data_IF_752684518830
#
_entry.id   IF_752684518830
#
_cell.length_a   1.000
_cell.length_b   1.000
_cell.length_c   1.000
_cell.angle_alpha   90.00
_cell.angle_beta   90.00
_cell.angle_gamma   90.00
#
_symmetry.space_group_name_H-M   'P 1'
#
loop_
_entity.id
_entity.type
_entity.pdbx_description
1 polymer ?
#
# COMPACT_ATOMS: atom_id res chain seq x y z
N UNK A 1 0.06 6.49 -1.47
CA UNK A 1 -0.74 6.74 -0.62
C UNK A 1 -1.94 5.77 -0.76
N UNK A 2 -2.39 6.06 0.38
CA UNK A 2 -3.47 4.47 0.62
C UNK A 2 -4.72 5.50 0.70
N UNK A 3 -5.67 5.08 0.29
CA UNK A 3 -7.29 5.77 0.41
C UNK A 3 -8.25 4.23 0.53
N UNK A 4 -9.39 4.64 1.97
CA UNK A 4 -10.14 3.76 2.48
C UNK A 4 -11.27 4.10 1.24
N UNK A 5 -11.78 3.18 0.68
CA UNK A 5 -13.48 3.26 0.01
C UNK A 5 -14.29 3.24 0.62
N UNK A 6 -15.01 4.37 0.69
CA UNK A 6 -16.26 4.43 1.69
C UNK A 6 -16.88 5.43 0.41
N UNK A 7 -18.27 6.00 0.80
CA UNK A 7 -18.89 6.82 -0.36
C UNK A 7 -18.57 8.15 -0.10
N UNK A 8 -17.06 8.50 0.84
CA UNK A 8 -16.31 9.47 0.20
C UNK A 8 -14.82 9.03 0.00
N UNK A 9 -13.77 8.92 -1.00
CA UNK A 9 -12.24 8.40 -0.37
C UNK A 9 -11.85 9.52 0.25
N UNK A 10 -11.07 8.77 0.72
CA UNK A 10 -9.87 9.77 1.85
C UNK A 10 -8.48 9.10 2.23
N UNK A 11 -7.45 10.20 2.15
CA UNK A 11 -6.56 9.08 2.40
C UNK A 11 -6.07 8.56 3.63
N UNK A 12 -5.56 7.78 4.34
CA UNK A 12 -5.53 7.36 5.33
C UNK A 12 -3.90 6.86 5.89
N UNK A 13 -3.50 6.44 4.81
CA UNK A 13 -1.51 6.86 4.90
C UNK A 13 -1.21 7.47 3.45
N UNK A 14 0.47 8.33 3.71
CA UNK A 14 1.05 8.53 2.53
C UNK A 14 2.19 8.15 3.06
N UNK A 15 3.10 7.67 1.80
CA UNK A 15 4.61 7.47 1.84
C UNK A 15 5.64 7.91 0.73
N UNK A 16 6.26 8.67 0.93
CA UNK A 16 7.81 8.36 -0.18
C UNK A 16 8.84 6.90 -0.37
N UNK A 17 9.74 7.36 -1.57
CA UNK A 17 10.51 6.34 -1.85
C UNK A 17 11.68 7.23 -0.50
N UNK A 18 12.10 5.96 0.61
CA UNK A 18 13.09 5.95 0.85
C UNK A 18 14.21 5.24 0.37
N UNK A 19 14.64 4.81 0.17
CA UNK A 19 15.52 3.61 -0.86
C UNK A 19 16.88 4.25 -0.46
N UNK A 20 17.44 5.65 -1.35
CA UNK A 20 18.29 5.66 -1.25
C UNK A 20 18.49 6.83 -0.29
N UNK A 21 17.81 7.72 1.07
CA UNK A 21 18.27 8.00 1.65
C UNK A 21 18.09 7.52 2.99
N UNK A 22 17.47 6.64 3.59
CA UNK A 22 17.45 5.46 4.04
C UNK A 22 18.40 4.05 3.85
N UNK A 23 19.40 3.94 2.64
CA UNK A 23 19.92 2.70 2.59
C UNK A 23 18.96 1.59 2.20
N UNK A 24 17.25 1.41 2.30
CA UNK A 24 16.64 0.05 2.33
C UNK A 24 16.46 -0.04 0.81
N UNK A 25 16.75 -1.32 0.47
CA UNK A 25 16.54 -1.78 -0.94
C UNK A 25 15.43 -1.97 -0.84
N UNK A 26 14.52 -1.97 -0.55
CA UNK A 26 13.11 -2.33 -0.62
C UNK A 26 12.44 -1.08 -0.14
N UNK A 27 12.80 -0.18 0.19
CA UNK A 27 12.25 0.86 0.23
C UNK A 27 11.46 2.09 -0.62
N UNK A 28 11.41 1.50 -1.64
CA UNK A 28 9.94 1.73 -2.38
C UNK A 28 8.78 2.33 -1.63
N UNK A 29 8.63 3.49 -2.36
CA UNK A 29 6.86 4.27 -1.66
C UNK A 29 5.74 3.29 -1.35
N UNK A 30 6.00 2.38 -2.45
CA UNK A 30 5.26 1.48 -2.30
C UNK A 30 4.92 0.65 -1.07
N UNK A 31 6.06 -0.32 -1.50
CA UNK A 31 6.60 -1.57 -0.09
C UNK A 31 6.59 -1.26 1.06
N UNK A 32 7.19 0.17 1.51
CA UNK A 32 6.94 0.72 2.82
C UNK A 32 5.92 1.29 3.16
N UNK A 33 5.06 1.65 2.48
CA UNK A 33 3.56 2.46 2.73
C UNK A 33 2.67 1.00 3.35
N UNK A 34 3.07 -0.50 2.19
CA UNK A 34 2.10 -1.16 2.70
C UNK A 34 2.66 -2.28 3.83
N UNK A 35 3.72 -2.11 4.16
CA UNK A 35 4.41 -2.69 5.95
C UNK A 35 4.05 -1.36 6.76
N UNK A 36 3.99 -0.29 6.52
CA UNK A 36 3.33 0.29 7.87
C UNK A 36 2.33 0.14 7.31
N UNK A 37 1.06 -0.41 6.85
CA UNK A 37 -0.24 -0.23 6.75
C UNK A 37 -0.64 -2.12 7.36
N UNK A 38 0.30 -2.51 7.33
CA UNK A 38 -0.22 -4.24 7.68
C UNK A 38 0.47 -4.26 9.32
N UNK A 39 0.98 -3.31 9.50
CA UNK A 39 1.00 -3.04 10.74
C UNK A 39 0.10 -2.48 11.73
N UNK A 40 -0.91 -1.38 11.05
CA UNK A 40 -1.93 -0.54 11.42
C UNK A 40 -3.22 -1.18 11.82
N UNK A 41 -3.53 -1.47 10.35
CA UNK A 41 -4.71 -2.69 10.02
C UNK A 41 -4.45 -3.88 9.51
N UNK A 42 -5.99 -4.47 10.19
CA UNK A 42 -6.49 -5.88 10.07
C UNK A 42 -6.25 -5.90 8.06
N UNK A 43 -6.38 -7.74 7.53
CA UNK A 43 -6.44 -7.82 6.31
C UNK A 43 -7.41 -7.48 5.78
N UNK A 44 -8.99 -7.67 6.40
CA UNK A 44 -9.58 -7.29 6.07
C UNK A 44 -10.82 -5.79 6.09
N UNK A 45 -9.59 -4.80 6.75
CA UNK A 45 -10.02 -3.56 6.73
C UNK A 45 -8.74 -2.98 5.52
N UNK A 46 -7.88 -3.91 5.29
CA UNK A 46 -7.10 -3.45 3.86
C UNK A 46 -7.64 -3.67 2.56
N UNK A 47 -8.42 -4.96 2.02
CA UNK A 47 -8.87 -5.26 1.19
C UNK A 47 -10.20 -4.46 0.29
N UNK A 48 -10.48 -3.50 1.93
CA UNK A 48 -11.54 -2.36 1.31
C UNK A 48 -10.63 -1.20 0.47
N UNK A 49 -9.55 -1.43 0.46
CA UNK A 49 -8.51 0.28 0.68
C UNK A 49 -7.87 0.09 -0.68
N UNK A 50 -7.63 0.71 -1.76
CA UNK A 50 -7.05 1.46 -2.77
C UNK A 50 -5.93 2.05 -2.36
N UNK A 51 -4.66 1.78 -3.09
CA UNK A 51 -3.40 2.43 -3.37
C UNK A 51 -3.25 2.84 -4.49
N UNK A 52 -2.82 4.38 -4.38
CA UNK A 52 -2.54 5.01 -5.36
C UNK A 52 -0.95 5.35 -5.27
N UNK A 53 -0.17 4.91 -7.11
CA UNK A 53 1.12 4.88 -6.72
C UNK A 53 1.53 6.31 -8.05
N UNK A 54 2.27 6.71 -8.05
CA UNK A 54 2.62 7.50 -9.23
C UNK A 54 3.16 6.70 -10.70
N UNK A 55 4.25 5.66 -10.19
CA UNK A 55 4.40 4.42 -11.45
C UNK A 55 3.98 3.36 -10.90
N UNK A 56 4.41 2.56 -11.91
CA UNK A 56 3.64 1.33 -11.81
C UNK A 56 4.54 0.20 -10.59
N UNK A 57 3.88 -0.44 -9.94
CA UNK A 57 4.68 -0.95 -8.97
C UNK A 57 5.55 -1.96 -9.38
N UNK A 58 6.98 -2.38 -9.01
CA UNK A 58 8.34 -3.38 -9.14
C UNK A 58 7.61 -4.78 -8.69
N UNK A 59 7.85 -5.62 -9.23
CA UNK A 59 7.73 -7.17 -8.68
C UNK A 59 7.47 -7.23 -6.99
N UNK A 60 8.85 -6.71 -6.20
CA UNK A 60 8.57 -6.53 -4.95
C UNK A 60 7.16 -6.02 -3.78
N UNK A 61 7.03 -4.48 -4.82
CA UNK A 61 5.28 -3.57 -4.21
C UNK A 61 4.58 -4.87 -4.54
N UNK A 62 4.66 -5.43 -5.93
CA UNK A 62 3.33 -5.84 -6.43
C UNK A 62 3.16 -7.28 -5.54
N UNK A 63 4.43 -7.97 -4.67
CA UNK A 63 4.44 -8.77 -3.65
C UNK A 63 3.79 -8.73 -2.38
N UNK A 64 4.15 -7.50 -2.44
CA UNK A 64 3.90 -6.95 -1.12
C UNK A 64 2.13 -6.66 -1.09
N UNK A 65 1.94 -5.26 -1.92
CA UNK A 65 0.35 -5.35 -2.18
C UNK A 65 -0.84 -6.88 -1.93
N UNK A 66 -0.44 -7.56 -2.41
CA UNK A 66 -0.59 -8.77 -2.39
C UNK A 66 -0.65 -9.71 -1.26
N UNK A 67 0.68 -9.57 -0.21
CA UNK A 67 0.52 -10.42 0.70
C UNK A 67 -0.81 -9.92 2.01
N UNK A 68 -0.99 -7.81 1.34
CA UNK A 68 -1.30 -7.06 1.90
C UNK A 68 -2.47 -7.18 2.48
N UNK A 69 -2.90 -7.54 0.93
CA UNK A 69 -4.64 -7.66 0.60
C UNK A 69 -5.08 -6.71 0.26
N UNK A 70 -4.41 -5.63 -0.45
CA UNK A 70 -4.76 -4.42 -0.88
C UNK A 70 -5.60 -4.50 -2.06
N UNK A 71 -7.10 -3.86 -2.34
CA UNK A 71 -6.88 -3.23 -3.68
C UNK A 71 -7.42 -4.46 -4.76
N UNK A 72 -7.94 -6.06 -3.94
CA UNK A 72 -7.94 -7.46 -4.83
C UNK A 72 -9.34 -6.61 -4.85
N UNK A 73 -9.40 -6.56 -6.36
CA UNK A 73 -11.45 -6.18 -6.38
C UNK A 73 -12.39 -7.67 -6.28
N UNK A 74 -13.29 -7.22 -5.52
CA UNK A 74 -14.14 -8.43 -5.29
C UNK A 74 -14.26 -9.40 -4.70
N UNK A 75 -14.07 -9.84 -3.20
CA UNK A 75 -14.86 -10.93 -2.43
C UNK A 75 -16.58 -10.96 -2.76
N UNK A 76 -16.83 -10.17 -3.62
CA UNK A 76 -18.87 -10.91 -3.63
C UNK A 76 -19.01 -10.46 -4.89
#
# INVERSE_FOLDING_TARGET
>A
MLHHCRAKPYIILEQGNIEVTEHVCTGHAETTLVQQASRIYEKDFLITCTLYTTVVPCVVCSGAIYWANIGFWNKH
#
